data_IF_383715289775
#
_entry.id   IF_383715289775
#
_cell.length_a   1.000
_cell.length_b   1.000
_cell.length_c   1.000
_cell.angle_alpha   90.00
_cell.angle_beta   90.00
_cell.angle_gamma   90.00
#
_symmetry.space_group_name_H-M   'P 1'
#
loop_
_entity.id
_entity.type
_entity.pdbx_description
1 polymer ?
#
# COMPACT_ATOMS: atom_id res chain seq x y z
N UNK A 1 -5.11 -5.59 6.95
CA UNK A 1 -5.00 -4.14 7.36
C UNK A 1 -5.18 -3.88 8.92
N UNK A 2 -6.50 -4.30 9.68
CA UNK A 2 -7.18 -4.03 10.69
C UNK A 2 -5.80 -4.57 12.15
N UNK A 3 -5.09 -5.48 11.96
CA UNK A 3 -3.72 -6.49 13.02
C UNK A 3 -2.56 -5.58 12.52
N UNK A 4 -2.44 -5.49 11.07
CA UNK A 4 -1.30 -4.07 11.46
C UNK A 4 -1.55 -3.02 11.77
N UNK A 5 -2.83 -2.02 10.95
CA UNK A 5 -2.99 -0.46 12.30
C UNK A 5 -3.05 -1.23 13.44
N UNK A 6 -3.28 -1.70 13.99
CA UNK A 6 -2.54 -1.76 16.29
C UNK A 6 -1.79 -2.25 16.31
N UNK A 7 -0.48 -3.09 15.26
CA UNK A 7 0.63 -2.84 15.46
C UNK A 7 1.36 -1.60 15.49
N UNK A 8 1.03 -0.93 13.91
CA UNK A 8 1.75 0.46 14.21
C UNK A 8 1.28 1.74 15.35
N UNK A 9 0.00 1.22 15.48
CA UNK A 9 -0.34 2.18 16.94
C UNK A 9 0.53 1.90 17.90
N UNK A 10 0.34 0.88 18.58
CA UNK A 10 1.05 0.12 19.60
C UNK A 10 2.98 0.87 19.49
N UNK A 11 3.35 0.34 18.45
CA UNK A 11 4.72 0.77 17.97
C UNK A 11 4.79 2.34 18.17
N UNK A 12 4.24 3.09 17.49
CA UNK A 12 4.08 4.48 17.73
C UNK A 12 3.67 5.31 19.50
N UNK A 13 3.44 4.81 19.79
CA UNK A 13 3.00 5.08 21.34
C UNK A 13 4.16 3.95 22.13
N UNK A 14 4.52 3.62 21.89
CA UNK A 14 6.38 2.72 22.45
C UNK A 14 7.01 3.76 22.24
N UNK A 15 7.26 4.56 20.95
CA UNK A 15 8.19 5.22 21.11
C UNK A 15 7.87 6.55 20.96
N UNK A 16 7.06 6.88 20.99
CA UNK A 16 6.43 8.03 22.25
C UNK A 16 6.41 7.81 23.65
N UNK A 17 6.35 6.69 24.63
CA UNK A 17 6.39 7.02 25.40
C UNK A 17 7.96 6.98 26.03
N UNK A 18 8.58 6.30 24.87
CA UNK A 18 10.44 6.30 25.37
C UNK A 18 10.55 7.53 25.24
N UNK A 19 11.09 8.40 24.18
CA UNK A 19 10.85 9.96 24.09
C UNK A 19 10.60 10.55 25.29
N UNK A 20 9.03 10.29 25.91
CA UNK A 20 8.57 10.92 26.76
C UNK A 20 9.42 11.19 28.37
N UNK A 21 9.88 9.21 28.32
CA UNK A 21 10.34 9.23 29.28
C UNK A 21 11.84 9.68 29.17
N UNK A 22 12.27 9.54 28.04
CA UNK A 22 13.53 9.86 28.54
C UNK A 22 14.00 11.55 28.49
N UNK A 23 12.87 12.76 27.67
CA UNK A 23 12.50 13.97 28.08
C UNK A 23 12.65 13.78 29.75
N UNK A 24 12.15 13.70 30.16
CA UNK A 24 11.79 13.81 31.78
C UNK A 24 12.86 13.35 32.19
N UNK A 25 13.24 12.56 31.74
CA UNK A 25 14.67 11.61 32.48
C UNK A 25 15.68 12.84 32.68
N UNK A 26 15.58 13.47 31.36
CA UNK A 26 17.37 14.03 31.20
C UNK A 26 16.83 15.93 31.59
N UNK A 27 15.76 15.86 31.60
CA UNK A 27 15.26 17.12 32.23
C UNK A 27 15.10 17.19 33.70
N UNK A 28 15.40 15.81 34.37
CA UNK A 28 15.20 15.83 36.12
C UNK A 28 17.03 15.93 36.67
N UNK A 29 17.64 15.17 35.44
CA UNK A 29 18.95 14.87 36.16
C UNK A 29 19.88 15.88 35.72
N UNK A 30 19.62 16.10 34.49
CA UNK A 30 20.69 17.55 33.93
C UNK A 30 19.93 18.63 34.02
N UNK A 31 21.07 19.36 33.77
CA UNK A 31 20.29 21.68 33.77
C UNK A 31 20.02 21.60 32.39
N UNK A 32 19.28 20.92 31.78
CA UNK A 32 19.15 20.91 30.37
C UNK A 32 16.98 21.61 30.24
N UNK A 33 17.16 22.75 29.49
CA UNK A 33 15.75 23.25 28.99
C UNK A 33 14.96 22.04 28.34
N UNK A 34 13.64 21.74 28.99
CA UNK A 34 12.68 20.91 28.22
C UNK A 34 12.99 20.60 26.55
N UNK A 35 13.55 21.77 25.77
CA UNK A 35 13.43 21.90 24.70
C UNK A 35 14.54 20.80 24.29
N UNK A 36 15.77 21.25 24.68
CA UNK A 36 17.11 20.11 24.77
C UNK A 36 16.96 19.25 25.70
N UNK A 37 16.49 18.26 26.03
CA UNK A 37 16.16 17.24 27.11
C UNK A 37 15.33 16.42 25.64
N UNK A 38 14.53 17.19 25.03
CA UNK A 38 13.97 16.74 23.70
C UNK A 38 14.96 16.20 23.13
N UNK A 39 15.35 17.05 22.35
CA UNK A 39 16.39 17.10 21.24
C UNK A 39 17.35 16.10 21.56
N UNK A 40 18.05 16.09 23.04
CA UNK A 40 18.97 14.72 23.35
C UNK A 40 18.22 13.76 23.06
N UNK A 41 16.65 13.43 23.73
CA UNK A 41 16.69 12.23 23.42
C UNK A 41 16.11 12.09 22.25
N UNK A 42 15.61 12.45 21.73
CA UNK A 42 15.45 12.33 20.06
C UNK A 42 16.69 11.88 19.15
N UNK A 43 17.72 12.39 19.35
CA UNK A 43 18.99 12.09 18.93
C UNK A 43 19.49 11.14 19.06
N UNK A 44 19.51 10.89 20.13
CA UNK A 44 19.69 9.58 21.47
C UNK A 44 18.51 8.40 20.83
N UNK A 45 17.48 8.66 20.55
CA UNK A 45 16.47 7.35 19.96
C UNK A 45 16.60 6.52 19.08
N UNK A 46 16.84 7.99 17.74
CA UNK A 46 16.86 7.76 16.27
C UNK A 46 18.30 7.22 16.10
N UNK A 47 19.24 6.84 16.73
CA UNK A 47 21.07 6.59 16.75
C UNK A 47 21.67 7.92 16.01
N UNK A 48 21.00 9.00 15.76
CA UNK A 48 21.58 10.05 15.12
C UNK A 48 23.27 10.29 15.97
N UNK A 49 23.01 10.98 17.42
CA UNK A 49 24.00 11.26 18.11
C UNK A 49 24.60 12.36 17.82
N UNK A 50 24.53 13.71 17.46
CA UNK A 50 25.34 14.50 17.00
C UNK A 50 26.34 15.32 17.81
N UNK A 51 26.13 15.10 19.31
CA UNK A 51 26.93 14.92 20.28
C UNK A 51 27.77 16.39 20.59
N UNK A 52 26.44 17.14 20.08
CA UNK A 52 26.11 18.37 20.30
C UNK A 52 25.97 18.58 22.36
N UNK A 53 24.95 18.20 22.42
CA UNK A 53 24.55 18.03 23.81
C UNK A 53 24.52 16.18 24.48
N UNK A 54 25.26 16.55 25.57
CA UNK A 54 25.61 15.33 26.16
C UNK A 54 25.25 15.31 28.31
N UNK A 55 24.35 14.56 28.55
CA UNK A 55 24.77 14.16 29.66
C UNK A 55 26.24 14.38 30.66
N UNK A 56 26.65 15.85 31.15
CA UNK A 56 28.04 15.56 31.84
C UNK A 56 27.79 15.47 33.35
N UNK A 57 27.07 14.85 33.93
CA UNK A 57 26.78 14.23 34.98
C UNK A 57 26.67 12.72 35.33
N UNK A 58 27.52 12.22 36.22
CA UNK A 58 27.62 10.68 36.33
C UNK A 58 26.30 10.22 36.72
N UNK A 59 25.37 10.95 37.07
CA UNK A 59 24.16 10.58 37.24
C UNK A 59 23.07 10.65 35.85
N UNK A 60 23.36 11.21 35.07
CA UNK A 60 22.52 11.31 33.56
C UNK A 60 23.44 10.44 32.65
N UNK A 61 25.13 10.49 32.92
CA UNK A 61 25.59 9.11 32.13
C UNK A 61 25.11 7.57 32.03
N UNK A 62 25.02 7.68 33.32
CA UNK A 62 24.30 6.22 34.27
C UNK A 62 23.06 6.22 33.20
N UNK A 63 21.90 7.17 33.76
CA UNK A 63 20.64 7.02 33.01
C UNK A 63 20.82 6.87 31.13
N UNK A 64 22.05 7.62 30.56
CA UNK A 64 21.48 7.95 29.50
C UNK A 64 22.35 6.08 28.50
N UNK A 65 23.12 5.61 29.69
CA UNK A 65 23.57 4.28 29.21
C UNK A 65 22.40 3.05 28.89
N UNK A 66 21.64 3.12 30.14
CA UNK A 66 20.59 2.41 30.26
C UNK A 66 19.06 2.88 29.74
N UNK A 67 19.30 4.27 29.03
CA UNK A 67 18.18 4.48 28.28
C UNK A 67 18.28 3.79 26.97
N UNK A 68 19.57 4.27 26.51
CA UNK A 68 19.97 3.72 25.23
C UNK A 68 19.73 1.99 25.02
N UNK A 69 20.14 1.57 26.37
CA UNK A 69 19.85 0.06 25.84
C UNK A 69 18.42 -0.22 25.28
N UNK A 70 18.04 0.24 25.92
CA UNK A 70 16.03 0.18 26.34
C UNK A 70 15.63 0.67 25.42
N UNK A 71 16.09 1.74 24.64
CA UNK A 71 14.96 2.61 23.68
C UNK A 71 15.57 2.00 22.31
N UNK A 72 16.89 1.38 21.62
CA UNK A 72 17.20 0.83 20.90
C UNK A 72 16.00 -0.11 19.72
N UNK A 73 15.59 -1.37 21.07
CA UNK A 73 14.57 -2.53 20.50
C UNK A 73 13.22 -1.38 20.10
N UNK A 74 13.40 -0.32 20.23
CA UNK A 74 11.82 0.08 20.00
C UNK A 74 11.70 0.81 18.72
N UNK A 75 12.79 1.49 18.29
CA UNK A 75 12.94 1.94 16.73
C UNK A 75 12.89 0.82 15.86
N UNK A 76 13.30 -0.15 16.38
CA UNK A 76 13.69 -1.52 15.46
C UNK A 76 12.52 -1.87 15.31
N UNK A 77 11.57 -2.05 16.10
CA UNK A 77 9.94 -2.47 16.17
C UNK A 77 9.35 -1.63 15.29
N UNK A 78 9.65 -0.35 15.07
CA UNK A 78 8.76 1.14 14.71
C UNK A 78 9.50 0.44 12.84
N UNK A 79 10.47 0.28 12.55
CA UNK A 79 11.16 0.28 11.32
C UNK A 79 10.41 -1.04 10.38
N UNK A 80 10.54 -2.12 11.39
CA UNK A 80 10.28 -3.71 11.02
C UNK A 80 9.25 -3.97 10.95
N UNK A 81 7.92 -3.17 11.70
CA UNK A 81 6.43 -2.65 11.33
C UNK A 81 6.05 -1.91 10.08
N UNK A 82 6.86 -0.63 9.84
CA UNK A 82 6.45 -0.08 8.64
C UNK A 82 6.88 -1.07 7.69
N UNK A 83 8.26 -1.33 7.44
CA UNK A 83 8.80 -2.12 6.13
C UNK A 83 7.68 -3.42 5.87
N UNK A 84 7.23 -4.29 6.75
CA UNK A 84 5.92 -4.88 6.58
C UNK A 84 4.88 -4.18 6.19
N UNK A 85 4.17 -3.03 6.29
CA UNK A 85 3.23 -2.52 5.87
C UNK A 85 3.33 -2.15 4.21
N UNK A 86 4.62 -1.37 3.71
CA UNK A 86 5.02 -1.66 2.68
C UNK A 86 4.99 -2.49 1.74
N UNK A 87 5.43 -3.76 2.35
CA UNK A 87 5.64 -5.05 1.74
C UNK A 87 4.25 -6.06 1.69
N UNK A 88 3.15 -5.70 2.63
CA UNK A 88 2.15 -6.12 2.26
C UNK A 88 1.15 -5.67 1.14
N UNK A 89 1.62 -3.99 1.09
CA UNK A 89 0.87 -3.85 0.20
C UNK A 89 1.46 -3.95 -1.36
N UNK A 90 2.38 -4.12 -1.98
CA UNK A 90 2.98 -4.57 -2.89
C UNK A 90 2.20 -6.34 -3.01
N UNK A 91 2.59 -7.60 -1.87
CA UNK A 91 1.88 -8.67 -2.10
C UNK A 91 0.61 -8.58 -1.69
N UNK A 92 -0.67 -8.04 -1.33
CA UNK A 92 -1.87 -7.90 -1.57
C UNK A 92 -2.43 -7.72 -2.68
N UNK A 93 -1.65 -6.29 -3.42
CA UNK A 93 -1.82 -5.81 -4.98
C UNK A 93 -1.40 -7.18 -5.33
N UNK A 94 -0.37 -7.78 -5.66
CA UNK A 94 0.14 -8.86 -6.57
C UNK A 94 -0.54 -10.37 -6.62
N UNK A 95 -1.17 -10.53 -5.09
CA UNK A 95 -2.13 -12.00 -5.12
C UNK A 95 -3.57 -11.40 -5.18
N UNK A 96 -3.73 -10.12 -5.35
CA UNK A 96 -5.28 -9.44 -5.56
C UNK A 96 -5.44 -10.02 -7.19
N UNK A 97 -4.33 -9.10 -7.89
CA UNK A 97 -4.25 -9.31 -9.32
C UNK A 97 -4.69 -10.87 -9.65
N UNK A 98 -3.47 -11.65 -8.90
CA UNK A 98 -3.18 -13.42 -9.76
C UNK A 98 -5.05 -13.96 -8.71
N UNK A 99 -6.11 -13.66 -7.60
CA UNK A 99 -6.95 -13.85 -7.77
C UNK A 99 -7.76 -13.82 -8.78
N UNK A 100 -7.95 -12.12 -9.29
CA UNK A 100 -8.65 -11.97 -10.12
C UNK A 100 -8.62 -12.28 -11.30
N UNK A 101 -7.62 -12.90 -12.02
CA UNK A 101 -7.26 -13.37 -12.89
C UNK A 101 -7.98 -14.82 -12.79
N UNK A 102 -7.78 -15.64 -11.82
CA UNK A 102 -8.38 -16.97 -11.79
C UNK A 102 -9.91 -16.63 -11.49
N UNK A 103 -10.10 -15.39 -10.86
CA UNK A 103 -11.71 -15.82 -11.00
C UNK A 103 -12.42 -15.61 -11.96
N UNK A 104 -11.82 -14.76 -12.92
CA UNK A 104 -11.65 -13.84 -14.35
C UNK A 104 -12.03 -15.49 -15.57
N UNK A 105 -11.13 -15.99 -15.10
CA UNK A 105 -10.75 -17.33 -16.22
C UNK A 105 -11.87 -18.66 -15.62
N UNK A 106 -12.94 -18.35 -14.71
CA UNK A 106 -13.96 -19.39 -14.74
C UNK A 106 -14.81 -18.48 -14.49
N UNK A 107 -15.30 -17.51 -15.11
CA UNK A 107 -16.49 -16.60 -15.66
C UNK A 107 -17.23 -17.44 -16.63
N UNK A 108 -18.30 -17.84 -16.71
CA UNK A 108 -19.11 -18.05 -18.09
C UNK A 108 -20.39 -17.08 -18.21
N UNK A 109 -21.13 -17.49 -19.30
CA UNK A 109 -22.03 -16.29 -19.31
C UNK A 109 -21.79 -14.64 -19.52
N UNK A 110 -20.46 -14.13 -19.73
CA UNK A 110 -19.97 -12.94 -19.36
C UNK A 110 -20.01 -11.65 -20.66
N UNK A 111 -19.92 -10.75 -20.61
CA UNK A 111 -19.73 -10.01 -21.23
C UNK A 111 -18.22 -9.60 -22.07
N UNK A 112 -17.51 -9.98 -22.93
CA UNK A 112 -16.35 -8.95 -22.78
C UNK A 112 -16.12 -7.39 -23.80
N UNK A 113 -15.33 -6.40 -22.79
CA UNK A 113 -15.48 -5.23 -23.80
C UNK A 113 -13.80 -4.68 -24.52
N UNK A 114 -13.91 -4.80 -25.40
CA UNK A 114 -12.15 -4.93 -25.65
C UNK A 114 -12.42 -3.16 -25.47
N UNK A 115 -11.02 -2.40 -24.71
CA UNK A 115 -11.18 -1.08 -24.63
C UNK A 115 -11.74 -0.46 -24.14
N UNK A 116 -11.50 0.57 -23.13
CA UNK A 116 -13.01 1.28 -22.44
C UNK A 116 -12.74 3.02 -22.81
N UNK A 117 -12.52 3.35 -23.74
CA UNK A 117 -12.62 4.62 -24.88
C UNK A 117 -13.85 4.95 -24.57
N UNK A 118 -14.00 6.02 -25.50
CA UNK A 118 -15.36 6.53 -25.41
C UNK A 118 -16.28 5.90 -25.70
N UNK A 119 -16.68 4.81 -26.76
CA UNK A 119 -17.77 4.10 -27.07
C UNK A 119 -17.37 2.84 -25.40
N UNK A 120 -16.37 2.06 -25.66
CA UNK A 120 -16.59 1.04 -24.85
C UNK A 120 -17.00 1.80 -23.18
N UNK A 121 -16.74 2.86 -22.87
CA UNK A 121 -17.43 3.36 -21.35
C UNK A 121 -18.70 3.01 -21.32
N UNK A 122 -19.29 3.26 -22.89
CA UNK A 122 -21.04 3.50 -22.12
C UNK A 122 -21.51 2.50 -22.45
N UNK A 123 -20.62 1.38 -22.94
CA UNK A 123 -21.25 -0.24 -23.18
C UNK A 123 -20.89 -0.72 -21.80
N UNK A 124 -19.91 -0.71 -21.05
CA UNK A 124 -19.32 -1.22 -19.65
C UNK A 124 -20.43 -0.46 -18.49
N UNK A 125 -20.51 0.99 -18.40
CA UNK A 125 -22.09 1.36 -18.06
C UNK A 125 -23.33 0.52 -18.46
N UNK A 126 -24.05 0.46 -19.48
CA UNK A 126 -24.90 0.03 -19.72
C UNK A 126 -25.53 -1.46 -19.42
N UNK A 127 -23.80 -2.24 -19.36
CA UNK A 127 -24.30 -3.85 -19.26
C UNK A 127 -24.21 -3.69 -17.64
N UNK A 128 -23.26 -3.01 -17.08
CA UNK A 128 -23.04 -2.92 -15.45
C UNK A 128 -24.46 -2.69 -15.13
N UNK A 129 -25.53 -1.61 -15.88
CA UNK A 129 -27.01 -1.02 -15.58
C UNK A 129 -28.02 -2.56 -15.78
N UNK A 130 -27.53 -3.19 -16.29
CA UNK A 130 -28.41 -4.38 -16.48
C UNK A 130 -27.66 -5.50 -15.34
N UNK A 131 -27.40 -5.28 -14.68
CA UNK A 131 -26.97 -6.14 -13.59
C UNK A 131 -26.07 -7.27 -14.42
N UNK A 132 -25.65 -7.44 -15.63
CA UNK A 132 -24.99 -8.54 -16.28
C UNK A 132 -23.44 -8.65 -16.16
N UNK A 133 -22.98 -9.67 -15.94
CA UNK A 133 -21.21 -9.83 -15.29
C UNK A 133 -20.54 -9.60 -17.02
N UNK A 134 -19.31 -9.07 -16.89
CA UNK A 134 -18.31 -8.22 -18.01
C UNK A 134 -16.92 -8.32 -17.27
N UNK A 135 -16.09 -8.29 -18.47
CA UNK A 135 -14.99 -7.89 -18.10
C UNK A 135 -14.05 -6.81 -19.39
N UNK A 136 -13.91 -6.24 -19.02
CA UNK A 136 -12.92 -5.34 -20.09
C UNK A 136 -11.26 -5.75 -20.59
N UNK A 137 -10.73 -5.63 -21.32
CA UNK A 137 -9.79 -5.90 -22.25
C UNK A 137 -8.97 -4.18 -21.93
N UNK A 138 -7.86 -4.05 -21.42
CA UNK A 138 -7.38 -2.51 -21.44
C UNK A 138 -6.13 -2.78 -21.47
N UNK A 139 -5.07 -1.29 -22.12
CA UNK A 139 -3.61 -1.33 -21.55
C UNK A 139 -3.45 -0.16 -21.55
N UNK A 140 -4.96 0.98 -20.97
CA UNK A 140 -4.39 2.62 -20.55
C UNK A 140 -4.35 2.39 -18.90
N UNK A 141 -3.12 2.74 -18.80
CA UNK A 141 -3.10 2.39 -16.94
C UNK A 141 -4.18 3.79 -16.19
N UNK A 142 -4.34 4.96 -17.04
CA UNK A 142 -5.44 6.12 -16.07
C UNK A 142 -6.70 5.36 -16.22
N UNK A 143 -7.20 4.12 -17.61
CA UNK A 143 -8.24 3.70 -17.60
C UNK A 143 -8.58 2.30 -16.70
N UNK A 144 -6.98 2.03 -16.75
CA UNK A 144 -7.64 0.90 -15.53
C UNK A 144 -7.76 0.87 -14.23
N UNK A 145 -7.05 2.06 -13.91
CA UNK A 145 -7.11 2.64 -12.49
C UNK A 145 -8.63 2.73 -12.21
N UNK A 146 -9.35 3.56 -12.87
CA UNK A 146 -10.86 4.30 -12.76
C UNK A 146 -11.72 3.31 -12.96
N UNK A 147 -11.62 2.21 -13.62
CA UNK A 147 -12.34 0.76 -14.21
C UNK A 147 -12.35 0.01 -12.47
N UNK A 148 -10.72 -0.37 -12.03
CA UNK A 148 -10.96 -0.65 -10.92
C UNK A 148 -10.95 -0.17 -9.62
N UNK A 149 -11.18 1.10 -9.05
CA UNK A 149 -11.97 1.94 -8.49
C UNK A 149 -13.41 1.59 -8.42
N UNK A 150 -14.17 1.45 -9.77
CA UNK A 150 -15.68 1.17 -10.07
C UNK A 150 -15.79 -0.12 -9.79
N UNK A 151 -14.62 -0.92 -9.32
CA UNK A 151 -14.97 -2.55 -8.98
C UNK A 151 -15.09 -3.58 -10.19
N UNK A 152 -14.93 -2.79 -11.76
CA UNK A 152 -14.85 -3.46 -13.09
C UNK A 152 -13.94 -4.80 -13.10
N UNK A 153 -14.15 -5.92 -13.47
CA UNK A 153 -13.51 -6.72 -14.07
C UNK A 153 -12.61 -6.40 -15.17
N UNK A 154 -11.37 -6.42 -15.00
CA UNK A 154 -10.11 -5.57 -16.29
C UNK A 154 -9.15 -6.59 -16.21
N UNK A 155 -8.87 -7.04 -17.50
CA UNK A 155 -8.05 -7.54 -17.91
C UNK A 155 -6.68 -6.74 -18.80
N UNK A 156 -5.81 -6.84 -18.11
CA UNK A 156 -4.28 -5.84 -18.47
C UNK A 156 -3.60 -6.40 -19.65
N UNK A 157 -4.13 -6.58 -20.88
CA UNK A 157 -3.34 -7.01 -22.00
C UNK A 157 -4.00 -6.07 -23.52
N UNK A 158 -2.86 -6.80 -24.68
CA UNK A 158 -3.60 -6.33 -25.29
C UNK A 158 -4.78 -7.03 -26.18
N UNK A 159 -6.00 -6.33 -26.80
CA UNK A 159 -6.88 -6.59 -26.97
C UNK A 159 -6.95 -7.55 -28.33
N UNK A 160 -5.75 -6.93 -29.27
CA UNK A 160 -6.03 -7.34 -30.77
C UNK A 160 -5.25 -8.57 -30.87
N UNK A 161 -4.78 -9.53 -29.73
CA UNK A 161 -4.28 -11.07 -29.44
C UNK A 161 -5.38 -11.72 -29.48
N UNK A 162 -5.11 -12.72 -30.16
CA UNK A 162 -5.86 -14.21 -30.15
C UNK A 162 -5.72 -14.59 -28.68
N UNK A 163 -4.68 -14.77 -27.79
CA UNK A 163 -4.65 -15.36 -26.65
C UNK A 163 -4.76 -14.62 -25.30
N UNK A 164 -5.14 -13.47 -26.16
CA UNK A 164 -5.63 -12.39 -24.85
C UNK A 164 -7.20 -12.72 -24.85
N UNK A 165 -7.90 -12.94 -26.22
CA UNK A 165 -9.65 -13.28 -26.06
C UNK A 165 -9.17 -14.47 -25.25
N UNK A 166 -9.11 -15.83 -25.34
CA UNK A 166 -9.00 -17.00 -25.42
C UNK A 166 -8.83 -16.92 -23.55
N UNK A 167 -7.81 -16.03 -23.35
CA UNK A 167 -7.53 -16.05 -21.68
C UNK A 167 -8.68 -15.27 -20.82
N UNK A 168 -9.68 -14.40 -21.53
CA UNK A 168 -10.76 -13.25 -21.19
C UNK A 168 -12.12 -14.57 -21.43
N UNK A 169 -11.77 -16.06 -22.07
CA UNK A 169 -13.01 -16.99 -22.07
C UNK A 169 -14.26 -16.30 -22.79
N UNK A 170 -13.86 -15.67 -24.12
CA UNK A 170 -14.27 -15.21 -25.71
C UNK A 170 -15.00 -16.78 -26.05
N UNK A 171 -14.52 -18.10 -25.84
CA UNK A 171 -15.73 -19.31 -26.09
C UNK A 171 -16.86 -19.57 -25.27
N UNK A 172 -16.59 -19.06 -23.78
CA UNK A 172 -17.63 -18.85 -23.29
C UNK A 172 -18.62 -17.90 -22.55
N UNK A 173 -18.15 -16.90 -23.49
CA UNK A 173 -18.87 -15.57 -23.18
C UNK A 173 -20.06 -15.51 -24.27
N UNK A 174 -20.94 -14.40 -23.74
CA UNK A 174 -22.25 -13.99 -23.90
C UNK A 174 -22.30 -13.38 -25.53
N UNK A 175 -20.98 -12.31 -25.54
CA UNK A 175 -20.60 -11.58 -26.54
C UNK A 175 -19.56 -10.98 -26.26
N UNK A 176 -19.10 -10.66 -27.04
CA UNK A 176 -18.00 -9.27 -27.48
C UNK A 176 -17.71 -7.89 -28.25
N UNK A 177 -17.69 -6.91 -27.66
CA UNK A 177 -17.69 -5.77 -28.33
C UNK A 177 -16.47 -5.16 -28.52
N UNK A 178 -15.73 -4.97 -29.65
CA UNK A 178 -14.24 -4.24 -30.02
C UNK A 178 -14.71 -2.93 -30.03
N UNK A 179 -14.33 -2.09 -29.28
CA UNK A 179 -14.25 -0.55 -29.26
C UNK A 179 -12.61 0.04 -29.21
N UNK A 180 -11.90 -0.44 -29.77
CA UNK A 180 -10.60 -0.16 -29.82
C UNK A 180 -10.57 0.93 -31.00
N UNK A 181 -9.49 2.01 -30.73
CA UNK A 181 -9.47 3.03 -31.63
C UNK A 181 -9.13 2.98 -32.97
N UNK A 182 -8.93 1.93 -33.62
CA UNK A 182 -8.67 1.91 -34.91
C UNK A 182 -9.49 1.32 -35.39
N UNK A 183 -9.94 0.99 -36.76
CA UNK A 183 -10.99 -0.23 -37.15
C UNK A 183 -10.48 -1.22 -37.71
N UNK A 184 -9.36 -1.34 -38.25
CA UNK A 184 -8.38 -2.92 -38.14
C UNK A 184 -8.03 -3.38 -37.47
N UNK A 185 -8.28 -2.79 -36.05
CA UNK A 185 -8.11 -3.67 -34.81
C UNK A 185 -9.73 -4.63 -34.39
N UNK A 186 -10.90 -3.76 -35.03
CA UNK A 186 -12.54 -4.56 -34.72
C UNK A 186 -12.53 -5.09 -35.44
N UNK A 187 -11.50 -5.97 -36.15
CA UNK A 187 -12.36 -6.93 -37.42
C UNK A 187 -11.65 -8.13 -37.10
#
# INVERSE_FOLDING_TARGET
>A
MKRIRSRMTLAAGAVAGVITLGTFGFYLIEPLTLGESLYLTVTTVTTVGYGDLHPRSAAGQSFATVFMLISFGTIGLLLSTAVQALVQSEIVAALGERRRHREMSKLHDHYIVCGAGRVGSRIIRDVQRAGEMLIVIENDAQKIEALTERGVPVLVRDATLEETLREAGVERARGLTACLPDDADNV
#
